data_IF_146698214048
#
_entry.id   IF_146698214048
#
_cell.length_a   1.000
_cell.length_b   1.000
_cell.length_c   1.000
_cell.angle_alpha   90.00
_cell.angle_beta   90.00
_cell.angle_gamma   90.00
#
_symmetry.space_group_name_H-M   'P 1'
#
loop_
_entity.id
_entity.type
_entity.pdbx_description
1 polymer ?
#
# COMPACT_ATOMS: atom_id res chain seq x y z
N UNK A 1 -18.41 -14.76 29.56
CA UNK A 1 -18.86 -13.74 28.39
C UNK A 1 -18.21 -14.03 27.20
N UNK A 2 -19.21 -14.21 26.17
CA UNK A 2 -18.34 -14.22 24.92
C UNK A 2 -18.80 -13.43 23.72
N UNK A 3 -17.77 -13.04 22.79
CA UNK A 3 -18.46 -11.94 22.24
C UNK A 3 -17.85 -11.80 20.30
N UNK A 4 -18.19 -11.34 19.41
CA UNK A 4 -17.78 -11.34 18.08
C UNK A 4 -16.26 -10.96 18.20
N UNK A 5 -15.32 -11.41 17.27
CA UNK A 5 -14.18 -11.21 17.07
C UNK A 5 -14.13 -9.74 16.49
N UNK A 6 -13.06 -9.05 17.06
CA UNK A 6 -12.71 -7.68 16.10
C UNK A 6 -12.49 -7.57 14.27
N UNK A 7 -12.85 -6.46 13.68
CA UNK A 7 -12.13 -6.34 12.53
C UNK A 7 -10.85 -5.38 12.81
N UNK A 8 -10.05 -5.61 12.20
CA UNK A 8 -8.66 -4.50 12.16
C UNK A 8 -9.09 -4.22 10.36
N UNK A 9 -9.59 -2.43 10.77
CA UNK A 9 -10.16 -2.34 9.19
C UNK A 9 -8.89 -1.97 8.48
N UNK A 10 -7.76 -1.72 9.06
CA UNK A 10 -6.18 -1.16 8.55
C UNK A 10 -5.21 -1.38 8.73
N UNK A 11 -4.37 -2.15 8.09
CA UNK A 11 -2.67 -2.63 8.86
C UNK A 11 -1.96 -3.15 7.73
N UNK A 12 -0.52 -2.31 8.00
CA UNK A 12 0.52 -2.57 7.17
C UNK A 12 1.36 -3.41 7.43
N UNK A 13 1.81 -3.75 8.75
CA UNK A 13 3.39 -3.96 9.50
C UNK A 13 3.59 -4.73 10.54
N UNK A 14 4.30 -5.49 10.67
CA UNK A 14 4.44 -6.11 11.95
C UNK A 14 5.41 -5.27 12.94
N UNK A 15 6.71 -5.03 12.60
CA UNK A 15 7.80 -4.52 13.04
C UNK A 15 7.63 -2.95 12.56
N UNK A 16 7.40 -2.40 13.57
CA UNK A 16 6.82 -0.59 13.45
C UNK A 16 8.66 0.06 12.48
N UNK A 17 8.61 0.94 11.76
CA UNK A 17 9.05 1.68 11.60
C UNK A 17 9.96 2.44 12.70
N UNK A 18 9.29 2.65 13.68
CA UNK A 18 10.32 3.03 14.90
C UNK A 18 11.06 2.08 15.40
N UNK A 19 10.34 0.99 15.42
CA UNK A 19 11.69 -1.03 15.98
C UNK A 19 12.51 -0.32 14.64
N UNK A 20 12.30 -0.38 14.06
CA UNK A 20 13.29 -0.43 12.61
C UNK A 20 14.08 0.99 12.40
N UNK A 21 14.03 2.16 13.47
CA UNK A 21 14.97 3.21 13.66
C UNK A 21 15.00 3.86 12.63
N UNK A 22 13.46 4.13 12.32
CA UNK A 22 12.94 5.68 12.06
C UNK A 22 12.25 6.48 13.28
N UNK A 23 12.83 7.35 13.42
CA UNK A 23 12.06 7.92 14.44
C UNK A 23 10.50 8.95 13.67
N UNK A 24 9.79 9.41 15.15
CA UNK A 24 8.54 9.60 14.60
C UNK A 24 8.35 11.28 14.19
N UNK A 25 8.18 11.45 13.00
CA UNK A 25 8.43 12.48 11.93
C UNK A 25 7.15 12.50 11.25
N UNK A 26 6.44 13.77 10.45
CA UNK A 26 5.85 14.07 9.57
C UNK A 26 5.64 12.80 8.49
N UNK A 27 4.55 12.56 7.78
CA UNK A 27 4.63 11.24 7.15
C UNK A 27 5.34 11.68 5.81
N UNK A 28 4.95 12.88 5.28
CA UNK A 28 5.90 13.08 3.89
C UNK A 28 7.77 13.24 4.26
N UNK A 29 8.06 13.38 5.30
CA UNK A 29 9.62 12.91 6.02
C UNK A 29 9.46 11.19 6.44
N UNK A 30 8.74 10.66 6.64
CA UNK A 30 8.96 9.42 7.68
C UNK A 30 8.54 8.13 6.81
N UNK A 31 7.87 8.52 5.28
CA UNK A 31 7.98 7.87 4.31
C UNK A 31 9.36 7.45 3.69
N UNK A 32 10.05 8.22 3.92
CA UNK A 32 11.29 8.55 3.09
C UNK A 32 12.31 7.76 4.01
N UNK A 33 12.18 8.60 5.11
CA UNK A 33 13.14 7.70 6.38
C UNK A 33 12.80 5.98 6.32
N UNK A 34 11.65 6.09 6.55
CA UNK A 34 11.53 4.04 6.72
C UNK A 34 12.25 3.48 5.83
N UNK A 35 12.92 3.85 4.81
CA UNK A 35 13.20 2.73 3.74
C UNK A 35 14.69 2.66 3.95
N UNK A 36 15.08 3.19 4.94
CA UNK A 36 16.57 2.42 5.50
C UNK A 36 16.77 1.90 6.35
N UNK A 37 15.37 1.56 6.93
CA UNK A 37 15.37 -0.13 7.90
C UNK A 37 15.88 -0.96 7.17
N UNK A 38 15.93 -2.05 7.87
CA UNK A 38 16.18 -3.18 7.50
C UNK A 38 15.13 -3.99 7.25
N UNK A 39 15.51 -4.97 5.79
CA UNK A 39 14.70 -6.08 5.50
C UNK A 39 14.06 -6.86 6.84
N UNK A 40 12.73 -7.21 6.87
CA UNK A 40 12.45 -8.35 7.72
C UNK A 40 11.49 -9.16 6.67
N UNK A 41 11.56 -10.82 6.74
CA UNK A 41 10.98 -11.46 5.92
C UNK A 41 9.55 -11.40 6.24
N UNK A 42 8.68 -11.32 4.68
CA UNK A 42 7.31 -10.45 5.21
C UNK A 42 6.53 -11.63 5.63
N UNK A 43 6.85 -12.73 5.56
CA UNK A 43 6.10 -14.08 6.48
C UNK A 43 6.02 -13.57 7.97
N UNK A 44 7.55 -13.93 8.55
CA UNK A 44 7.83 -13.54 9.71
C UNK A 44 7.59 -11.90 10.26
N UNK A 45 7.36 -10.96 9.48
CA UNK A 45 6.99 -9.90 9.98
C UNK A 45 5.17 -10.14 9.73
N UNK A 46 4.57 -10.40 8.79
CA UNK A 46 3.09 -10.48 8.63
C UNK A 46 2.60 -11.45 10.00
N UNK A 47 3.27 -12.54 10.66
CA UNK A 47 3.21 -13.83 11.45
C UNK A 47 3.16 -12.85 12.62
N UNK A 48 3.94 -12.32 12.97
CA UNK A 48 4.04 -11.57 14.62
C UNK A 48 2.89 -10.54 14.65
N UNK A 49 2.76 -9.50 13.43
CA UNK A 49 1.24 -8.91 13.85
C UNK A 49 0.11 -9.75 14.35
N UNK A 50 -0.07 -10.84 13.37
CA UNK A 50 -1.32 -11.56 13.23
C UNK A 50 -1.23 -11.62 14.66
N UNK A 51 0.07 -13.18 15.58
CA UNK A 51 -0.16 -13.24 17.06
C UNK A 51 -0.74 -12.11 17.98
N UNK A 52 -0.25 -11.31 17.41
CA UNK A 52 -0.77 -9.85 18.97
C UNK A 52 -2.10 -9.60 18.36
N UNK A 53 -2.37 -9.46 16.87
CA UNK A 53 -4.00 -9.08 16.89
C UNK A 53 -4.83 -9.82 17.31
N UNK A 54 -4.54 -11.55 17.04
CA UNK A 54 -5.42 -12.59 17.61
C UNK A 54 -5.53 -12.68 19.09
N UNK A 55 -4.30 -12.34 19.88
CA UNK A 55 -4.71 -11.78 21.14
C UNK A 55 -5.27 -10.49 21.87
N UNK A 56 -5.50 -10.05 20.73
CA UNK A 56 -6.18 -8.67 21.31
C UNK A 56 -7.73 -8.76 21.04
N UNK A 57 -8.17 -9.96 20.39
CA UNK A 57 -9.65 -10.64 19.83
C UNK A 57 -9.65 -10.17 18.39
N UNK A 58 -8.72 -9.78 17.56
CA UNK A 58 -9.10 -9.44 16.14
C UNK A 58 -8.68 -10.70 15.75
N UNK A 59 -9.63 -10.98 14.48
CA UNK A 59 -9.89 -12.41 14.01
C UNK A 59 -9.89 -11.80 12.35
N UNK A 60 -9.86 -10.56 11.63
CA UNK A 60 -9.85 -10.34 10.29
C UNK A 60 -9.17 -9.01 10.56
N UNK A 61 -8.57 -9.36 9.44
CA UNK A 61 -7.49 -7.73 9.41
C UNK A 61 -8.26 -7.27 7.47
N UNK A 62 -8.03 -5.92 7.06
CA UNK A 62 -7.56 -5.61 5.67
C UNK A 62 -6.43 -5.12 6.04
N UNK A 63 -5.45 -6.07 5.52
CA UNK A 63 -4.08 -5.43 5.40
C UNK A 63 -4.03 -4.92 4.01
N UNK A 64 -3.22 -3.79 3.90
CA UNK A 64 -2.81 -2.58 2.68
C UNK A 64 -1.17 -2.89 2.25
N UNK A 65 -0.89 -3.85 1.80
CA UNK A 65 0.59 -4.03 1.12
C UNK A 65 1.32 -2.85 0.59
N UNK A 66 2.12 -2.22 1.75
CA UNK A 66 2.67 -1.38 0.97
C UNK A 66 3.74 -0.92 -0.42
N UNK A 67 5.39 -0.51 0.07
CA UNK A 67 6.30 -0.89 -0.94
C UNK A 67 6.77 -1.58 -1.39
N UNK A 68 5.99 -3.01 -2.02
CA UNK A 68 6.92 -3.89 -2.50
C UNK A 68 8.18 -3.72 -3.57
N UNK A 69 9.20 -4.44 -4.24
CA UNK A 69 9.95 -3.76 -5.28
C UNK A 69 9.85 -5.05 -6.33
N UNK A 70 9.42 -4.62 -7.44
CA UNK A 70 9.15 -4.78 -8.54
C UNK A 70 10.56 -5.72 -8.79
N UNK A 71 10.37 -6.80 -10.38
CA UNK A 71 9.65 -6.92 -10.96
C UNK A 71 8.30 -7.92 -10.34
N UNK A 72 6.93 -7.59 -10.94
CA UNK A 72 5.93 -7.95 -10.26
C UNK A 72 5.88 -9.54 -10.00
N UNK A 73 6.78 -10.55 -10.29
CA UNK A 73 6.84 -11.59 -10.07
C UNK A 73 7.27 -11.42 -8.33
N UNK A 74 8.21 -11.05 -8.10
CA UNK A 74 8.61 -10.31 -6.89
C UNK A 74 7.65 -9.80 -5.52
N UNK A 75 6.30 -8.73 -6.60
CA UNK A 75 5.69 -8.54 -5.62
C UNK A 75 4.76 -9.71 -5.49
N UNK A 76 4.61 -10.69 -6.17
CA UNK A 76 3.35 -11.73 -6.30
C UNK A 76 4.03 -12.61 -4.97
N UNK A 77 4.85 -13.43 -5.31
CA UNK A 77 5.60 -14.06 -4.63
C UNK A 77 5.60 -13.60 -2.90
N UNK A 78 6.07 -11.97 -2.94
CA UNK A 78 6.18 -11.32 -1.69
C UNK A 78 4.57 -11.44 -0.96
N UNK A 79 3.95 -11.06 -1.77
CA UNK A 79 1.89 -11.17 -1.49
C UNK A 79 1.55 -12.61 -0.84
N UNK A 80 2.22 -13.26 -1.47
CA UNK A 80 1.70 -15.27 -0.80
C UNK A 80 2.53 -15.18 0.21
N UNK A 81 3.67 -14.99 0.27
CA UNK A 81 4.45 -14.85 2.24
C UNK A 81 3.79 -14.32 2.94
N UNK A 82 3.16 -13.01 2.72
CA UNK A 82 2.07 -12.46 3.80
C UNK A 82 0.72 -13.07 3.70
N UNK A 83 -0.24 -13.53 2.54
CA UNK A 83 -1.34 -14.30 3.09
C UNK A 83 -0.96 -15.71 3.38
N UNK A 84 0.37 -16.02 3.31
CA UNK A 84 0.83 -17.75 3.81
C UNK A 84 0.47 -17.36 5.69
N UNK A 85 0.94 -16.31 5.72
CA UNK A 85 1.19 -15.98 7.19
C UNK A 85 -0.15 -15.55 7.99
N UNK A 86 -1.09 -15.10 7.08
CA UNK A 86 -2.59 -14.82 7.89
C UNK A 86 -3.04 -16.72 7.99
N UNK A 87 -2.76 -17.39 6.97
CA UNK A 87 -3.69 -19.00 6.50
C UNK A 87 -3.22 -19.59 7.80
N UNK A 88 -1.46 -19.32 7.94
CA UNK A 88 -0.82 -20.73 9.13
C UNK A 88 -1.37 -20.27 10.15
N UNK A 89 -1.76 -18.95 10.39
CA UNK A 89 -2.85 -18.43 12.06
C UNK A 89 -4.16 -18.66 11.95
N UNK A 90 -4.64 -18.79 11.09
CA UNK A 90 -5.90 -19.11 10.71
C UNK A 90 -7.25 -17.89 10.88
N UNK A 91 -6.26 -16.43 10.22
CA UNK A 91 -6.75 -15.44 10.78
C UNK A 91 -7.41 -15.19 9.72
N UNK A 92 -8.52 -14.35 9.45
CA UNK A 92 -9.16 -14.36 8.23
C UNK A 92 -7.98 -12.79 7.72
N UNK A 93 -8.19 -12.18 6.20
CA UNK A 93 -7.70 -11.10 5.64
C UNK A 93 -8.35 -10.82 4.68
N UNK A 94 -8.73 -9.86 4.68
CA UNK A 94 -8.86 -8.53 2.96
C UNK A 94 -7.73 -8.49 2.78
N UNK A 95 -6.59 -8.39 1.45
CA UNK A 95 -5.72 -7.80 0.86
C UNK A 95 -5.91 -7.03 -0.05
N UNK A 96 -4.99 -6.15 0.27
CA UNK A 96 -4.87 -4.70 -0.93
C UNK A 96 -3.33 -4.83 -1.53
N UNK A 97 -2.54 -4.98 -2.42
CA UNK A 97 -1.47 -4.12 -2.98
C UNK A 97 -1.84 -3.01 -3.63
N UNK A 98 -1.03 -2.09 -2.65
CA UNK A 98 -1.09 -0.95 -2.76
C UNK A 98 -0.75 0.03 -4.54
N UNK A 99 -1.90 0.22 -5.24
CA UNK A 99 -1.42 0.74 -6.41
C UNK A 99 -0.74 2.26 -6.60
N UNK A 100 0.15 2.40 -7.21
CA UNK A 100 0.61 3.64 -6.76
C UNK A 100 1.55 4.19 -8.72
N UNK A 101 1.35 5.37 -9.04
CA UNK A 101 2.07 5.44 -10.21
C UNK A 101 2.58 6.84 -10.64
N UNK A 102 2.58 7.80 -9.75
CA UNK A 102 3.29 8.86 -9.67
C UNK A 102 3.95 9.33 -7.89
N UNK A 103 4.46 10.55 -8.09
CA UNK A 103 4.85 11.21 -6.68
C UNK A 103 5.58 10.13 -5.90
N UNK A 104 6.54 9.66 -6.39
CA UNK A 104 7.18 8.42 -5.34
C UNK A 104 7.85 9.00 -4.37
N UNK A 105 9.03 10.13 -4.44
CA UNK A 105 9.70 11.06 -3.80
C UNK A 105 8.96 11.87 -2.73
N UNK A 106 8.03 12.91 -3.29
CA UNK A 106 7.37 14.02 -3.15
C UNK A 106 6.01 14.54 -3.64
N UNK A 107 5.32 15.40 -2.85
CA UNK A 107 3.90 15.51 -3.66
C UNK A 107 3.98 16.42 -4.53
N UNK A 108 4.64 15.91 -5.60
CA UNK A 108 5.25 16.49 -6.90
C UNK A 108 6.03 15.11 -7.79
N UNK A 109 5.51 15.69 -9.60
CA UNK A 109 6.45 14.59 -10.29
C UNK A 109 7.43 14.10 -10.45
N UNK A 110 7.96 12.63 -10.24
CA UNK A 110 9.15 12.68 -9.85
C UNK A 110 10.48 13.23 -10.54
N UNK A 111 10.04 13.74 -12.24
CA UNK A 111 11.03 13.55 -12.86
C UNK A 111 11.44 15.33 -12.89
N UNK A 112 10.31 16.40 -12.54
CA UNK A 112 10.67 17.24 -12.33
C UNK A 112 11.55 17.38 -10.90
N UNK A 113 10.81 17.29 -10.51
CA UNK A 113 11.39 17.00 -8.58
C UNK A 113 13.05 16.24 -9.01
N UNK A 114 13.22 15.59 -9.39
CA UNK A 114 15.01 15.24 -9.44
C UNK A 114 15.53 16.09 -10.52
N UNK A 115 14.93 16.85 -11.57
CA UNK A 115 15.80 17.87 -12.59
C UNK A 115 15.99 18.93 -11.47
N UNK A 116 15.78 19.61 -10.14
CA UNK A 116 16.08 20.20 -9.17
C UNK A 116 17.16 20.23 -8.08
N UNK A 117 17.46 18.64 -8.24
CA UNK A 117 17.98 17.89 -7.61
C UNK A 117 19.77 18.39 -7.80
N UNK A 118 20.48 18.46 -7.03
CA UNK A 118 22.13 18.83 -7.15
C UNK A 118 22.66 17.92 -7.89
N UNK A 119 23.86 18.11 -8.99
CA UNK A 119 23.97 17.05 -9.78
C UNK A 119 24.19 15.65 -9.25
N UNK A 120 25.06 15.79 -8.13
CA UNK A 120 25.43 14.53 -7.24
C UNK A 120 24.73 13.83 -6.32
N UNK A 121 23.35 14.03 -6.70
CA UNK A 121 22.22 13.35 -6.14
C UNK A 121 21.05 12.68 -7.42
N UNK A 122 21.02 13.60 -8.21
CA UNK A 122 20.16 13.60 -9.26
C UNK A 122 20.43 11.97 -9.62
N UNK A 123 21.41 11.58 -9.87
CA UNK A 123 21.03 9.72 -10.77
C UNK A 123 21.19 8.53 -9.62
N UNK A 124 21.09 9.06 -8.54
CA UNK A 124 20.75 8.50 -7.18
C UNK A 124 19.26 8.25 -6.89
N UNK A 125 18.64 9.33 -7.18
CA UNK A 125 16.94 9.82 -7.03
C UNK A 125 16.51 9.15 -8.35
N UNK A 126 16.78 9.71 -9.36
CA UNK A 126 16.33 8.91 -10.74
C UNK A 126 16.38 7.51 -10.31
N UNK A 127 17.38 6.51 -10.37
CA UNK A 127 17.96 5.25 -10.52
C UNK A 127 16.56 4.71 -9.00
N UNK A 128 16.28 5.43 -7.73
CA UNK A 128 15.49 5.17 -6.64
C UNK A 128 14.01 5.29 -7.51
N UNK A 129 13.48 6.18 -7.88
CA UNK A 129 12.56 6.15 -8.52
C UNK A 129 12.17 5.09 -9.41
N UNK A 130 12.67 4.94 -10.32
CA UNK A 130 12.75 3.84 -11.43
C UNK A 130 12.77 2.20 -10.67
N UNK A 131 13.86 2.22 -9.65
CA UNK A 131 13.10 0.65 -9.10
C UNK A 131 12.28 0.54 -8.33
N UNK A 132 10.96 1.49 -8.12
CA UNK A 132 9.96 1.23 -7.48
C UNK A 132 8.66 1.60 -8.47
N UNK A 133 8.95 1.75 -9.93
CA UNK A 133 8.82 1.85 -10.94
C UNK A 133 7.76 0.69 -11.41
N UNK A 134 6.32 0.27 -11.06
CA UNK A 134 6.14 -0.78 -12.01
C UNK A 134 5.05 -0.62 -13.25
N UNK A 135 4.61 -0.93 -13.99
CA UNK A 135 3.78 -0.09 -14.68
C UNK A 135 2.07 -0.38 -14.40
N UNK A 136 1.63 0.78 -14.57
CA UNK A 136 0.65 0.51 -13.93
C UNK A 136 -0.54 -0.79 -14.63
N UNK A 137 -0.44 -0.77 -15.24
CA UNK A 137 -1.45 -2.47 -16.19
C UNK A 137 -0.86 -3.62 -15.18
N UNK A 138 0.36 -3.82 -15.19
CA UNK A 138 0.98 -4.96 -14.39
C UNK A 138 0.25 -5.10 -13.03
N UNK A 139 -0.49 -4.09 -12.39
CA UNK A 139 -0.92 -3.91 -11.03
C UNK A 139 -2.16 -4.95 -11.07
N UNK A 140 -2.57 -4.63 -12.36
CA UNK A 140 -3.84 -5.22 -12.47
C UNK A 140 -4.17 -6.88 -13.08
N UNK A 141 -3.50 -6.85 -13.61
CA UNK A 141 -2.73 -8.28 -13.69
C UNK A 141 -2.34 -9.00 -12.64
N UNK A 142 -1.83 -8.36 -11.55
CA UNK A 142 -1.13 -8.84 -9.85
C UNK A 142 -2.34 -9.22 -9.45
N UNK A 143 -3.30 -8.34 -9.51
CA UNK A 143 -4.37 -8.53 -8.37
C UNK A 143 -5.12 -9.25 -9.48
N UNK A 144 -5.67 -9.39 -10.48
CA UNK A 144 -6.61 -11.18 -11.60
C UNK A 144 -5.81 -12.00 -10.99
N UNK A 145 -4.19 -12.50 -10.92
CA UNK A 145 -3.60 -13.60 -10.41
C UNK A 145 -3.78 -13.88 -8.92
N UNK A 146 -3.37 -13.25 -7.54
CA UNK A 146 -3.58 -13.02 -6.50
C UNK A 146 -5.61 -13.34 -6.18
N UNK A 147 -6.78 -13.05 -7.14
CA UNK A 147 -7.93 -12.94 -6.64
C UNK A 147 -8.30 -14.72 -7.22
N UNK A 148 -7.66 -14.58 -8.09
CA UNK A 148 -8.00 -16.11 -9.16
C UNK A 148 -7.39 -17.08 -8.06
N UNK A 149 -6.25 -16.78 -7.37
CA UNK A 149 -5.79 -17.94 -6.20
C UNK A 149 -6.44 -17.86 -5.17
N UNK A 150 -6.72 -16.75 -4.39
CA UNK A 150 -8.01 -16.97 -3.50
C UNK A 150 -9.20 -17.60 -3.63
N UNK A 151 -9.54 -17.88 -5.27
CA UNK A 151 -10.68 -18.54 -5.51
C UNK A 151 -11.25 -19.57 -4.56
N UNK A 152 -11.87 -19.86 -3.72
CA UNK A 152 -12.36 -20.98 -2.83
C UNK A 152 -11.49 -20.94 -1.40
N UNK A 153 -10.57 -19.82 -1.13
CA UNK A 153 -10.42 -19.65 -0.02
C UNK A 153 -11.22 -19.33 1.00
N UNK A 154 -11.75 -20.14 2.23
CA UNK A 154 -12.59 -19.03 3.13
C UNK A 154 -12.07 -18.37 4.07
N UNK A 155 -11.29 -17.51 4.24
CA UNK A 155 -10.17 -16.70 4.87
C UNK A 155 -9.52 -15.72 4.28
N UNK A 156 -9.56 -15.93 2.64
CA UNK A 156 -8.56 -14.61 1.96
C UNK A 156 -10.06 -13.68 0.97
N UNK A 157 -9.60 -12.52 0.92
CA UNK A 157 -10.36 -11.46 -0.21
C UNK A 157 -9.35 -10.84 -0.58
N UNK A 158 -9.70 -11.19 -1.98
CA UNK A 158 -8.38 -9.66 -2.71
C UNK A 158 -9.60 -8.12 -2.93
N UNK A 159 -8.61 -6.89 -3.03
CA UNK A 159 -9.54 -5.70 -3.04
C UNK A 159 -8.44 -5.05 -3.75
N UNK A 160 -9.07 -4.15 -4.48
CA UNK A 160 -8.16 -2.85 -5.27
C UNK A 160 -7.80 -1.93 -3.96
N UNK A 161 -6.48 -1.29 -4.07
CA UNK A 161 -6.43 -0.27 -3.37
C UNK A 161 -5.24 1.02 -3.90
N UNK A 162 -6.18 2.48 -4.21
CA UNK A 162 -5.56 3.22 -4.61
C UNK A 162 -4.99 3.39 -3.70
N UNK A 163 -3.38 3.68 -3.49
CA UNK A 163 -2.79 3.96 -2.04
C UNK A 163 -3.22 5.25 -1.40
N UNK A 164 -3.61 6.48 -2.28
CA UNK A 164 -3.69 7.73 -1.78
C UNK A 164 -3.67 8.73 -2.83
N UNK A 165 -4.56 9.96 -2.79
CA UNK A 165 -4.93 10.99 -3.88
C UNK A 165 -3.32 11.30 -4.46
N UNK A 166 -2.38 12.04 -3.92
CA UNK A 166 -1.32 12.48 -4.20
C UNK A 166 -0.48 11.32 -5.06
N UNK A 167 -0.50 9.72 -4.74
CA UNK A 167 0.57 8.44 -5.56
C UNK A 167 -0.21 8.13 -6.50
N UNK A 168 -1.84 8.35 -7.21
CA UNK A 168 -2.12 8.19 -8.19
C UNK A 168 -2.54 8.86 -9.18
N UNK A 169 -2.71 8.98 -10.29
CA UNK A 169 -3.06 9.82 -11.39
C UNK A 169 -4.48 9.72 -11.36
N UNK A 170 -4.82 10.54 -12.30
CA UNK A 170 -6.28 10.56 -12.69
C UNK A 170 -6.00 9.20 -13.18
N UNK A 171 -6.38 9.02 -14.29
CA UNK A 171 -5.99 7.60 -15.08
C UNK A 171 -5.94 6.30 -13.96
N UNK A 172 -5.29 6.10 -13.12
CA UNK A 172 -5.21 5.43 -11.80
C UNK A 172 -6.11 5.26 -11.24
N UNK A 173 -6.77 5.85 -11.00
CA UNK A 173 -7.74 6.42 -9.88
C UNK A 173 -9.32 5.18 -11.02
N UNK A 174 -9.56 5.97 -11.93
CA UNK A 174 -10.17 5.63 -12.93
C UNK A 174 -10.46 3.96 -13.20
N UNK A 175 -9.01 3.80 -13.18
CA UNK A 175 -9.04 2.02 -13.75
C UNK A 175 -9.06 1.34 -12.74
N UNK A 176 -8.20 1.64 -11.31
CA UNK A 176 -8.88 1.36 -9.74
C UNK A 176 -10.58 0.92 -10.01
N UNK A 177 -10.91 2.22 -10.23
CA UNK A 177 -12.16 2.07 -9.88
C UNK A 177 -13.41 1.15 -10.76
N UNK A 178 -12.91 1.16 -12.14
CA UNK A 178 -13.10 0.44 -12.87
C UNK A 178 -13.48 -1.09 -12.69
N UNK A 179 -12.09 -1.88 -12.05
CA UNK A 179 -11.39 -2.66 -12.05
C UNK A 179 -12.04 -3.20 -10.48
N UNK A 180 -12.49 -2.77 -9.72
CA UNK A 180 -13.01 -2.98 -8.91
C UNK A 180 -14.91 -2.89 -8.97
N UNK A 181 -15.19 -2.12 -9.72
CA UNK A 181 -16.79 -2.53 -10.34
C UNK A 181 -16.70 -3.76 -11.05
N UNK A 182 -16.04 -3.77 -12.00
CA UNK A 182 -16.07 -5.00 -13.15
C UNK A 182 -15.81 -6.66 -12.11
N UNK A 183 -14.79 -6.31 -11.03
CA UNK A 183 -14.63 -7.20 -10.36
C UNK A 183 -15.58 -7.81 -9.13
N UNK A 184 -16.30 -6.99 -8.91
CA UNK A 184 -17.21 -6.58 -7.49
C UNK A 184 -16.63 -6.79 -6.42
N UNK A 185 -15.75 -6.38 -6.07
CA UNK A 185 -14.68 -6.17 -5.36
C UNK A 185 -14.57 -4.49 -4.33
N UNK A 186 -14.71 -4.05 -2.68
CA UNK A 186 -14.23 -3.13 -2.12
C UNK A 186 -13.46 -2.47 -2.78
N UNK A 187 -13.27 -1.28 -2.36
CA UNK A 187 -11.53 -0.60 -2.83
C UNK A 187 -10.88 -0.10 -1.41
N UNK A 188 -10.24 -0.13 -1.10
CA UNK A 188 -9.28 0.55 0.39
C UNK A 188 -8.20 1.58 -0.08
N UNK A 189 -8.73 2.71 0.17
CA UNK A 189 -7.90 4.36 0.39
C UNK A 189 -7.62 4.92 1.46
N UNK A 190 -6.23 5.11 1.57
CA UNK A 190 -6.41 6.78 2.26
C UNK A 190 -6.24 7.72 2.33
N UNK A 191 -7.44 8.82 2.84
CA UNK A 191 -7.35 9.86 2.20
C UNK A 191 -7.40 11.08 3.41
N UNK A 192 -7.08 11.77 2.97
CA UNK A 192 -6.29 13.60 3.79
C UNK A 192 -6.38 13.28 5.23
N UNK A 193 -4.87 12.28 5.41
CA UNK A 193 -4.28 11.92 6.49
C UNK A 193 -3.47 13.03 7.10
N UNK A 194 -2.90 13.89 6.22
CA UNK A 194 -2.44 15.33 6.85
C UNK A 194 -2.91 16.82 5.99
N UNK A 195 -2.58 17.82 6.68
CA UNK A 195 -2.34 19.29 5.99
C UNK A 195 -1.60 19.21 4.69
N UNK A 196 -0.39 18.69 4.66
CA UNK A 196 0.32 19.19 3.18
C UNK A 196 -0.89 18.03 2.21
N UNK A 197 -1.43 16.68 1.95
CA UNK A 197 -2.64 15.95 1.30
C UNK A 197 -3.57 16.96 0.94
N UNK A 198 -4.21 17.61 2.34
CA UNK A 198 -5.14 18.52 1.76
C UNK A 198 -4.92 19.55 1.31
N UNK A 199 -3.50 20.15 1.39
CA UNK A 199 -3.53 21.22 0.30
C UNK A 199 -3.38 20.68 -1.09
N UNK A 200 -2.35 19.41 -1.03
CA UNK A 200 -2.22 19.08 -2.23
C UNK A 200 -3.38 18.34 -3.26
N UNK A 201 -4.67 18.32 -2.29
CA UNK A 201 -5.48 17.76 -3.29
C UNK A 201 -6.15 19.14 -3.59
N UNK A 202 -6.24 20.58 -3.02
CA UNK A 202 -7.13 21.21 -3.54
C UNK A 202 -6.14 22.30 -4.41
N UNK A 203 -5.14 21.67 -4.70
CA UNK A 203 -4.29 22.55 -5.14
C UNK A 203 -4.60 21.86 -6.99
N UNK A 204 -4.70 19.94 -6.97
CA UNK A 204 -4.66 18.96 -7.81
C UNK A 204 -6.43 19.73 -8.52
N UNK A 205 -7.55 19.66 -7.61
CA UNK A 205 -9.21 19.51 -8.32
C UNK A 205 -9.21 21.37 -8.42
N UNK A 206 -8.33 22.36 -8.17
CA UNK A 206 -8.49 23.68 -8.81
C UNK A 206 -9.08 24.28 -7.23
N UNK A 207 -9.36 23.65 -6.03
CA UNK A 207 -9.98 24.04 -4.71
C UNK A 207 -11.58 23.31 -5.10
N UNK A 208 -12.02 22.20 -6.07
CA UNK A 208 -12.95 21.62 -5.60
C UNK A 208 -12.78 20.35 -4.67
N UNK A 209 -13.95 19.72 -4.63
CA UNK A 209 -14.11 18.41 -3.29
C UNK A 209 -12.99 17.38 -4.09
N UNK A 210 -12.59 16.85 -2.96
CA UNK A 210 -11.59 15.35 -3.22
C UNK A 210 -12.25 14.26 -3.69
N UNK A 211 -14.53 14.70 -3.39
CA UNK A 211 -15.23 13.64 -3.33
C UNK A 211 -15.10 13.20 -4.83
N UNK A 212 -14.96 13.96 -5.91
CA UNK A 212 -14.82 13.49 -7.15
C UNK A 212 -14.25 12.46 -7.91
N UNK A 213 -13.15 12.00 -7.04
CA UNK A 213 -12.48 10.73 -6.84
C UNK A 213 -12.55 9.52 -6.16
N UNK A 214 -13.99 9.61 -5.59
CA UNK A 214 -14.27 8.48 -4.58
C UNK A 214 -15.68 8.15 -5.73
#
# INVERSE_FOLDING_TARGET
VVFPGFVNAHHHQGITPFQLGSPDLPLELWINRRTGGKAVPLYLDTMYSAFEMVRSGVTTVQHLQGRLLGPVENIYADSNEILRAYDDIGMRVSYSFGVRDQNRLVYEDDEIFASRLPQALKPKATAHVKKQAIRLEDNFELFGTLRQDAKGHKTRAIQMAPVNLQWCSDRALELVGQCSADANVPMHMHLLETRYQEYYARQRTRRGSIVQFL
#
